data_IF_978369776030
#
_entry.id   IF_978369776030
#
_cell.length_a   1.000
_cell.length_b   1.000
_cell.length_c   1.000
_cell.angle_alpha   90.00
_cell.angle_beta   90.00
_cell.angle_gamma   90.00
#
_symmetry.space_group_name_H-M   'P 1'
#
loop_
_entity.id
_entity.type
_entity.pdbx_description
1 polymer ?
#
# COMPACT_ATOMS: atom_id res chain seq x y z
N UNK A 1 7.94 44.30 -0.95
CA UNK A 1 6.52 43.39 -1.48
C UNK A 1 6.64 41.64 -1.22
N UNK A 2 6.20 41.02 0.37
CA UNK A 2 6.26 39.51 0.08
C UNK A 2 5.18 38.88 -0.66
N UNK A 3 5.65 38.21 -1.71
CA UNK A 3 4.62 37.37 -2.33
C UNK A 3 3.79 36.39 -1.00
N UNK A 4 2.59 36.03 -1.00
CA UNK A 4 1.46 35.63 -0.37
C UNK A 4 1.49 33.95 -0.73
N UNK A 5 2.18 33.83 0.31
CA UNK A 5 2.01 32.00 0.48
C UNK A 5 0.63 31.53 0.41
N UNK A 6 -0.09 31.05 -0.92
CA UNK A 6 -1.70 31.12 -1.08
C UNK A 6 -2.47 29.65 -1.79
N UNK A 7 -0.95 29.13 -2.18
CA UNK A 7 -1.33 27.89 -2.48
C UNK A 7 -0.16 26.28 -1.41
N UNK A 8 -1.16 25.38 -0.42
CA UNK A 8 -0.44 24.58 0.14
C UNK A 8 -0.50 23.80 -0.78
N UNK A 9 -0.65 23.74 -1.82
CA UNK A 9 -0.65 22.72 -2.84
C UNK A 9 0.36 21.13 -3.05
N UNK A 10 1.55 21.42 -2.28
CA UNK A 10 3.14 20.80 -2.16
C UNK A 10 3.26 19.83 -0.80
N UNK A 11 2.21 19.51 -0.18
CA UNK A 11 2.20 18.39 1.01
C UNK A 11 1.83 16.87 0.10
N UNK A 12 2.68 16.33 -0.08
CA UNK A 12 2.58 14.86 -0.51
C UNK A 12 1.44 13.85 0.01
N UNK A 13 0.81 13.78 -0.53
CA UNK A 13 -0.79 13.11 -0.06
C UNK A 13 -0.20 11.58 0.44
N UNK A 14 -0.76 11.46 1.73
CA UNK A 14 -0.41 10.57 2.65
C UNK A 14 -0.52 9.01 1.97
N UNK A 15 -1.11 8.63 1.00
CA UNK A 15 -1.18 7.63 -0.08
C UNK A 15 0.02 7.79 -0.88
N UNK A 16 0.62 8.48 -1.57
CA UNK A 16 1.53 8.70 -2.50
C UNK A 16 2.53 8.73 -2.04
N UNK A 17 2.90 9.18 -0.45
CA UNK A 17 3.83 8.92 0.29
C UNK A 17 4.39 7.24 0.37
N UNK A 18 3.06 6.26 1.20
CA UNK A 18 3.46 5.14 1.17
C UNK A 18 3.85 4.54 -0.17
N UNK A 19 3.06 4.75 -1.71
CA UNK A 19 3.27 4.05 -2.88
C UNK A 19 4.99 4.32 -3.17
N UNK A 20 5.51 5.79 -3.02
CA UNK A 20 6.74 6.19 -3.17
C UNK A 20 7.50 5.16 -2.02
N UNK A 21 6.97 4.87 -0.93
CA UNK A 21 8.55 4.35 -0.04
C UNK A 21 8.18 2.44 -0.81
N UNK A 22 7.02 1.87 -0.78
CA UNK A 22 6.98 1.03 -1.53
C UNK A 22 7.90 0.97 -2.95
N UNK A 23 7.87 1.78 -3.63
CA UNK A 23 8.69 1.82 -5.12
C UNK A 23 9.84 2.01 -4.46
N UNK A 24 10.48 2.49 -3.32
CA UNK A 24 11.94 2.83 -3.43
C UNK A 24 12.49 1.64 -2.85
N UNK A 25 11.74 0.40 -2.22
CA UNK A 25 12.04 -0.79 -1.87
C UNK A 25 12.34 -1.79 -2.65
N UNK A 26 11.12 -1.45 -3.45
CA UNK A 26 11.64 -2.68 -4.76
C UNK A 26 11.74 -2.46 -5.66
N UNK A 27 12.23 -1.18 -6.17
CA UNK A 27 12.90 -1.09 -7.59
C UNK A 27 14.48 -0.43 -7.36
N UNK A 28 14.77 -0.18 -6.06
CA UNK A 28 16.30 0.77 -5.94
C UNK A 28 17.15 -0.23 -5.23
N UNK A 29 17.45 -1.30 -5.89
CA UNK A 29 18.43 -2.59 -4.77
C UNK A 29 18.82 -1.71 -3.26
N UNK A 30 19.71 -0.28 -3.54
CA UNK A 30 20.31 0.13 -2.55
C UNK A 30 19.32 0.93 -1.77
N UNK A 31 17.96 0.83 -1.31
CA UNK A 31 17.04 1.13 -0.34
C UNK A 31 16.40 -0.10 0.02
N UNK A 32 16.61 -1.41 -0.44
CA UNK A 32 16.53 -2.59 0.24
C UNK A 32 17.42 -2.40 1.54
N UNK A 33 16.97 -1.48 2.69
CA UNK A 33 18.00 -1.42 4.20
C UNK A 33 17.10 -1.41 5.24
N UNK A 34 17.22 -1.86 6.43
CA UNK A 34 16.28 -1.59 7.19
C UNK A 34 16.38 -0.41 7.75
N UNK A 35 16.66 0.66 7.29
CA UNK A 35 16.18 2.61 6.95
C UNK A 35 14.80 2.32 6.14
N UNK A 36 15.15 1.71 5.34
CA UNK A 36 14.25 1.60 4.03
C UNK A 36 13.00 1.53 4.28
N UNK A 37 12.82 -0.36 5.32
CA UNK A 37 11.78 -1.07 5.70
C UNK A 37 11.42 0.03 6.78
N UNK A 38 11.88 0.50 7.49
CA UNK A 38 10.96 1.50 8.37
C UNK A 38 10.43 2.78 7.95
N UNK A 39 11.26 3.33 6.83
CA UNK A 39 10.14 4.21 6.09
C UNK A 39 9.23 3.73 5.39
N UNK A 40 8.77 2.85 4.85
CA UNK A 40 7.94 2.22 4.51
C UNK A 40 6.91 2.13 5.88
N UNK A 41 7.06 1.27 7.03
CA UNK A 41 6.42 1.23 7.85
C UNK A 41 6.24 2.90 8.64
N UNK A 42 6.95 3.92 8.28
CA UNK A 42 6.62 5.19 9.20
C UNK A 42 5.61 5.73 7.99
N UNK A 43 5.34 4.95 6.40
CA UNK A 43 4.54 5.72 5.46
C UNK A 43 3.01 5.00 5.91
N UNK A 44 3.37 3.45 6.49
CA UNK A 44 2.06 3.07 6.40
C UNK A 44 1.45 3.53 7.52
N UNK A 45 1.67 3.67 8.95
CA UNK A 45 1.27 4.47 10.07
C UNK A 45 0.32 5.98 9.55
N UNK A 46 1.30 6.72 8.80
CA UNK A 46 0.98 7.99 8.08
C UNK A 46 0.03 8.05 7.26
N UNK A 47 -0.02 6.76 6.80
CA UNK A 47 -1.76 6.46 5.64
C UNK A 47 -2.70 5.97 6.60
N UNK A 48 -2.65 5.20 7.40
CA UNK A 48 -3.32 5.06 8.83
C UNK A 48 -3.98 6.25 9.16
N UNK A 49 -3.26 7.00 9.95
CA UNK A 49 -3.50 8.02 10.70
C UNK A 49 -4.49 9.41 9.62
N UNK A 50 -4.15 9.60 8.56
CA UNK A 50 -4.81 10.18 7.29
C UNK A 50 -6.08 9.42 7.14
N UNK A 51 -6.38 8.03 6.91
CA UNK A 51 -7.99 7.84 7.03
C UNK A 51 -8.51 7.79 7.85
N UNK A 52 -7.79 7.90 9.50
CA UNK A 52 -8.60 8.07 10.85
C UNK A 52 -9.26 9.56 10.51
N UNK A 53 -8.34 10.37 10.31
CA UNK A 53 -8.88 12.21 10.16
C UNK A 53 -9.72 12.19 8.92
N UNK A 54 -9.47 11.41 7.64
CA UNK A 54 -10.51 11.76 6.88
C UNK A 54 -11.79 11.37 7.64
N UNK A 55 -12.07 9.90 8.22
CA UNK A 55 -12.93 9.58 9.00
C UNK A 55 -13.87 10.33 9.86
N UNK A 56 -12.81 11.08 10.71
CA UNK A 56 -12.97 12.16 11.97
C UNK A 56 -13.78 13.37 11.65
N UNK A 57 -12.96 13.72 9.95
CA UNK A 57 -14.20 14.68 9.45
C UNK A 57 -15.10 14.82 8.82
N UNK A 58 -15.66 13.16 8.80
CA UNK A 58 -17.43 13.14 8.10
C UNK A 58 -17.11 12.60 6.71
N UNK A 59 -15.29 12.80 6.07
CA UNK A 59 -15.12 12.15 4.87
C UNK A 59 -15.22 10.80 4.54
N UNK A 60 -15.74 9.90 4.66
CA UNK A 60 -16.13 8.50 4.76
C UNK A 60 -15.90 8.48 3.48
N UNK A 61 -16.18 8.70 2.24
CA UNK A 61 -16.48 8.59 1.23
C UNK A 61 -15.16 8.41 0.00
N UNK A 62 -14.39 10.11 0.77
CA UNK A 62 -12.63 9.98 0.58
C UNK A 62 -11.84 8.56 1.11
N UNK A 63 -12.19 8.41 2.50
CA UNK A 63 -11.64 7.40 3.39
C UNK A 63 -11.49 6.09 2.37
N UNK A 64 -12.42 5.50 2.07
CA UNK A 64 -13.08 4.48 1.35
C UNK A 64 -12.49 4.66 0.38
N UNK A 65 -12.19 5.44 -0.85
CA UNK A 65 -11.65 5.36 -1.86
C UNK A 65 -10.50 5.53 -1.40
N UNK A 66 -9.57 5.82 -0.60
CA UNK A 66 -8.16 5.76 -0.33
C UNK A 66 -8.06 4.33 -0.13
N UNK A 67 -8.71 3.88 1.09
CA UNK A 67 -8.94 2.73 1.49
C UNK A 67 -8.54 1.14 0.51
N UNK A 68 -9.53 1.59 -0.63
CA UNK A 68 -9.28 0.55 -1.60
C UNK A 68 -8.26 1.30 -2.60
N UNK A 69 -7.27 1.80 -2.78
CA UNK A 69 -6.22 2.16 -2.95
C UNK A 69 -5.15 1.55 -3.06
N UNK A 70 -5.22 1.76 -1.04
CA UNK A 70 -4.20 0.60 -0.55
C UNK A 70 -4.34 -0.76 -0.85
N UNK A 71 -5.87 -1.08 -0.90
CA UNK A 71 -5.96 -2.54 -1.43
C UNK A 71 -5.16 -3.22 -3.12
N UNK A 72 -5.65 -2.00 -3.83
CA UNK A 72 -5.14 -2.25 -5.41
C UNK A 72 -3.84 -2.52 -5.18
N UNK A 73 -2.75 -1.47 -4.33
CA UNK A 73 -1.36 -1.23 -3.75
C UNK A 73 -0.51 -2.44 -2.90
N UNK A 74 -1.69 -3.53 -2.31
CA UNK A 74 -1.43 -4.90 -1.67
C UNK A 74 -1.51 -5.61 -2.82
N UNK A 75 -1.61 -5.55 -4.03
CA UNK A 75 -2.38 -6.91 -4.80
C UNK A 75 -1.12 -6.38 -6.23
N UNK A 76 -0.63 -5.77 -5.91
CA UNK A 76 0.75 -5.45 -6.97
C UNK A 76 1.72 -6.19 -6.57
N UNK A 77 2.84 -7.08 -7.22
CA UNK A 77 3.85 -7.46 -7.46
C UNK A 77 4.58 -6.76 -5.83
N UNK A 78 5.30 -5.39 -6.42
CA UNK A 78 5.84 -4.70 -5.19
C UNK A 78 4.81 -5.43 -3.59
N UNK A 79 3.87 -5.27 -3.31
CA UNK A 79 2.80 -5.55 -2.25
C UNK A 79 3.26 -6.61 -1.94
N UNK A 80 2.90 -7.85 -3.10
CA UNK A 80 2.80 -8.95 -2.44
C UNK A 80 4.39 -9.39 -2.62
N UNK A 81 5.73 -9.05 -2.80
CA UNK A 81 6.58 -9.05 -2.14
C UNK A 81 7.40 -8.76 -1.27
N UNK A 82 6.89 -7.62 -0.70
CA UNK A 82 7.35 -6.76 0.37
C UNK A 82 6.18 -7.63 1.15
N UNK A 83 5.47 -8.50 1.65
CA UNK A 83 5.06 -9.51 2.60
C UNK A 83 5.26 -10.26 2.71
N UNK A 84 5.88 -11.07 1.29
CA UNK A 84 6.09 -12.32 1.44
C UNK A 84 7.98 -12.43 2.43
N UNK A 85 8.51 -11.45 1.42
CA UNK A 85 9.97 -11.43 1.95
C UNK A 85 10.34 -10.50 3.24
N UNK A 86 9.76 -9.12 3.40
CA UNK A 86 10.03 -8.50 4.42
C UNK A 86 8.79 -8.26 5.39
N UNK A 87 7.98 -9.05 5.50
CA UNK A 87 6.49 -9.54 6.77
C UNK A 87 6.04 -8.09 6.77
N UNK A 88 6.31 -7.40 5.83
CA UNK A 88 5.32 -5.75 6.34
C UNK A 88 4.29 -6.13 5.60
N UNK A 89 2.96 -6.16 6.26
CA UNK A 89 1.62 -5.94 5.81
C UNK A 89 1.05 -4.52 5.42
N UNK A 90 0.75 -4.26 3.83
CA UNK A 90 0.52 -3.00 3.54
C UNK A 90 -1.11 -2.53 3.97
N UNK A 91 -1.69 -3.96 4.34
CA UNK A 91 -3.06 -3.75 5.36
C UNK A 91 -2.93 -3.41 6.14
N UNK A 92 -2.15 -2.78 7.17
CA UNK A 92 -1.62 -2.71 8.51
C UNK A 92 -2.10 -0.81 8.33
N UNK A 93 -1.83 -0.43 6.97
CA UNK A 93 -2.67 0.96 6.58
C UNK A 93 -4.04 1.14 7.03
N UNK A 94 -5.26 0.34 6.88
CA UNK A 94 -6.33 0.81 7.24
C UNK A 94 -6.96 0.31 8.66
N UNK A 95 -7.35 1.48 9.34
CA UNK A 95 -8.54 1.56 10.21
C UNK A 95 -9.50 0.21 10.16
N UNK A 96 -10.15 -0.12 11.33
CA UNK A 96 -10.96 -1.41 11.45
C UNK A 96 -12.26 -1.08 10.44
N UNK A 97 -13.13 -1.55 10.19
CA UNK A 97 -13.75 -1.22 8.64
C UNK A 97 -15.14 -0.50 10.00
N UNK A 98 -15.34 -1.03 10.85
CA UNK A 98 -16.46 -0.20 11.20
C UNK A 98 -16.43 1.02 12.07
N UNK A 99 -14.91 1.85 11.60
CA UNK A 99 -14.84 3.23 12.03
C UNK A 99 -15.00 3.96 10.64
N UNK A 100 -15.36 3.38 9.43
CA UNK A 100 -15.76 4.10 8.38
C UNK A 100 -17.10 4.70 8.87
N UNK A 101 -18.15 4.09 9.47
CA UNK A 101 -19.49 4.45 9.89
C UNK A 101 -20.38 3.89 8.53
N UNK A 102 -20.31 3.03 7.18
CA UNK A 102 -20.64 2.88 6.43
C UNK A 102 -20.82 1.68 6.24
N UNK A 103 -22.28 0.77 6.42
CA UNK A 103 -22.49 -0.63 6.07
C UNK A 103 -21.76 -1.37 5.15
N UNK A 104 -22.21 -1.00 3.74
CA UNK A 104 -21.98 -1.94 2.74
C UNK A 104 -20.16 -2.11 2.09
N UNK A 105 -19.28 -0.44 3.12
CA UNK A 105 -18.20 -0.93 3.22
C UNK A 105 -17.95 -1.85 4.31
N UNK A 106 -18.10 -2.07 5.53
CA UNK A 106 -17.86 -2.95 6.58
C UNK A 106 -18.34 -4.46 6.36
N UNK A 107 -19.38 -4.62 5.43
CA UNK A 107 -20.42 -5.79 5.43
C UNK A 107 -19.84 -6.85 3.87
N UNK A 108 -19.86 -5.70 3.28
CA UNK A 108 -19.05 -6.60 1.52
C UNK A 108 -17.79 -5.95 1.21
N UNK A 109 -17.57 -4.54 1.09
CA UNK A 109 -16.42 -4.35 0.31
C UNK A 109 -15.37 -4.99 1.08
N UNK A 110 -14.92 -4.14 2.19
CA UNK A 110 -13.97 -4.29 2.98
C UNK A 110 -13.41 -6.16 3.42
N UNK A 111 -14.67 -6.97 3.56
CA UNK A 111 -14.37 -8.34 3.45
C UNK A 111 -14.44 -9.20 2.18
N UNK A 112 -14.62 -8.63 0.90
CA UNK A 112 -14.51 -9.11 -0.23
C UNK A 112 -13.24 -8.34 -0.68
N UNK A 113 -12.29 -7.05 -0.42
CA UNK A 113 -11.02 -6.74 -0.71
C UNK A 113 -10.19 -7.57 0.04
N UNK A 114 -10.11 -7.85 1.21
CA UNK A 114 -9.47 -9.00 2.23
C UNK A 114 -9.37 -10.65 1.53
N UNK A 115 -10.55 -10.79 1.34
CA UNK A 115 -10.37 -12.01 0.60
C UNK A 115 -9.66 -12.05 -0.66
N UNK A 116 -9.79 -10.84 -1.70
CA UNK A 116 -9.21 -10.70 -3.12
C UNK A 116 -7.86 -10.47 -2.91
N UNK A 117 -7.40 -9.82 -1.56
CA UNK A 117 -5.84 -9.57 -1.29
C UNK A 117 -5.24 -11.32 -0.62
N UNK A 118 -5.91 -11.95 0.01
CA UNK A 118 -5.70 -13.12 0.59
C UNK A 118 -5.52 -14.42 -0.46
N UNK A 119 -6.43 -14.20 -1.44
CA UNK A 119 -5.98 -15.07 -2.80
C UNK A 119 -5.21 -15.50 -3.35
N UNK A 120 -5.04 -13.74 -4.25
CA UNK A 120 -3.44 -13.15 -4.72
C UNK A 120 -3.12 -13.54 -4.03
N UNK A 121 -1.93 -13.19 -2.74
CA UNK A 121 -1.37 -14.07 -1.89
C UNK A 121 -1.06 -15.24 -1.85
N UNK A 122 -1.92 -16.33 -1.79
CA UNK A 122 -1.79 -17.53 -1.50
C UNK A 122 -1.52 -18.35 -3.37
N UNK A 123 -2.30 -17.52 -4.55
CA UNK A 123 -2.03 -17.60 -5.74
C UNK A 123 -0.07 -17.89 -5.93
N UNK A 124 0.09 -16.09 -5.31
CA UNK A 124 1.85 -15.51 -5.30
C UNK A 124 2.86 -16.99 -4.67
N UNK A 125 2.20 -17.25 -2.99
CA UNK A 125 2.93 -18.28 -2.80
C UNK A 125 3.25 -19.45 -3.11
N UNK A 126 2.41 -19.90 -3.65
CA UNK A 126 2.15 -21.33 -4.85
C UNK A 126 2.93 -20.84 -5.90
N UNK A 127 3.24 -19.73 -6.91
CA UNK A 127 4.21 -19.30 -7.92
C UNK A 127 5.62 -19.55 -7.66
N UNK A 128 6.13 -18.58 -6.19
CA UNK A 128 7.43 -18.50 -5.70
C UNK A 128 7.65 -20.18 -5.51
N UNK A 129 7.05 -20.94 -4.31
CA UNK A 129 7.57 -22.07 -4.07
C UNK A 129 7.65 -22.94 -5.31
N UNK A 130 6.90 -22.98 -6.53
CA UNK A 130 7.46 -23.84 -7.63
C UNK A 130 8.35 -23.31 -8.72
N UNK A 131 8.51 -21.88 -9.11
CA UNK A 131 9.27 -21.27 -9.81
C UNK A 131 10.60 -20.47 -9.08
N UNK A 132 10.78 -21.10 -7.45
CA UNK A 132 11.93 -20.66 -6.74
C UNK A 132 12.10 -18.58 -7.02
N UNK A 133 12.68 -17.89 -6.09
CA UNK A 133 12.84 -16.78 -6.02
C UNK A 133 13.01 -15.57 -6.48
N UNK A 134 12.55 -14.92 -7.12
CA UNK A 134 12.71 -14.26 -8.06
C UNK A 134 14.30 -12.97 -7.60
N UNK A 135 15.10 -13.63 -6.82
CA UNK A 135 16.51 -12.67 -7.48
C UNK A 135 16.83 -13.37 -8.64
N UNK A 136 16.46 -11.89 -8.88
CA UNK A 136 17.24 -10.93 -10.16
C UNK A 136 16.96 -9.81 -10.23
N UNK A 137 18.37 -9.43 -9.86
CA UNK A 137 19.25 -8.43 -10.65
C UNK A 137 19.79 -9.00 -12.11
N UNK A 138 18.37 -8.37 -13.05
CA UNK A 138 18.57 -8.57 -14.81
C UNK A 138 17.96 -7.35 -15.13
N UNK A 139 18.35 -7.06 -16.48
CA UNK A 139 17.45 -6.10 -17.36
C UNK A 139 16.25 -6.79 -17.90
N UNK A 140 15.13 -5.69 -17.81
CA UNK A 140 13.89 -5.96 -19.05
C UNK A 140 14.39 -6.82 -20.14
N UNK A 141 13.67 -8.11 -20.17
CA UNK A 141 13.73 -8.35 -21.72
C UNK A 141 13.71 -10.32 -21.42
N UNK A 142 12.21 -10.15 -21.27
CA UNK A 142 11.39 -11.34 -22.40
C UNK A 142 10.02 -11.76 -22.33
N UNK A 143 9.35 -11.21 -22.93
CA UNK A 143 8.18 -11.61 -23.68
C UNK A 143 8.40 -13.19 -23.87
N UNK A 144 6.95 -13.83 -23.49
CA UNK A 144 6.96 -15.79 -23.38
C UNK A 144 6.14 -15.56 -24.72
N UNK A 145 5.87 -15.83 -25.83
CA UNK A 145 6.06 -16.58 -27.35
C UNK A 145 4.75 -15.98 -27.57
#
# INVERSE_FOLDING_TARGET
MPRSWTNCEDRAHPFDCLASRLSNITLIPGKRTPRGYDQLRAAIRVCHGYLLRLIAEGKAHEAIKTANRVFDLALTDAGKRTFFHQGIDLLDALPPPAAFGVDAFEHENHPRQVQRVRLQREQFARFLARYGSFDSDGPAGSKPV
#
